data_IF_149835266037
#
_entry.id   IF_149835266037
#
_cell.length_a   1.000
_cell.length_b   1.000
_cell.length_c   1.000
_cell.angle_alpha   90.00
_cell.angle_beta   90.00
_cell.angle_gamma   90.00
#
_symmetry.space_group_name_H-M   'P 1'
#
loop_
_entity.id
_entity.type
_entity.pdbx_description
1 polymer ?
#
# COMPACT_ATOMS: atom_id res chain seq x y z
N UNK A 1 -20.37 39.04 -11.00
CA UNK A 1 -18.88 37.46 -10.30
C UNK A 1 -19.34 36.44 -11.05
N UNK A 2 -18.63 35.66 -11.67
CA UNK A 2 -18.54 34.97 -12.17
C UNK A 2 -18.51 33.50 -11.39
N UNK A 3 -19.54 33.13 -11.54
CA UNK A 3 -20.40 32.09 -10.53
C UNK A 3 -19.71 31.01 -11.14
N UNK A 4 -18.56 30.31 -10.35
CA UNK A 4 -17.70 29.36 -11.27
C UNK A 4 -18.97 27.32 -11.20
N UNK A 5 -19.86 27.16 -11.95
CA UNK A 5 -20.21 25.78 -11.90
C UNK A 5 -19.32 25.22 -11.94
N UNK A 6 -18.71 24.51 -11.18
CA UNK A 6 -17.93 23.40 -11.11
C UNK A 6 -19.20 22.09 -11.50
N UNK A 7 -18.93 20.93 -12.29
CA UNK A 7 -20.10 20.33 -12.26
C UNK A 7 -20.32 19.23 -10.87
N UNK A 8 -20.74 19.44 -10.25
CA UNK A 8 -21.01 18.76 -8.82
C UNK A 8 -21.46 17.24 -9.52
N UNK A 9 -19.83 16.38 -9.70
CA UNK A 9 -20.44 14.87 -10.60
C UNK A 9 -21.14 14.49 -8.93
N UNK A 10 -22.67 13.93 -8.95
CA UNK A 10 -22.80 13.21 -8.28
C UNK A 10 -22.27 12.04 -7.64
N UNK A 11 -22.08 11.50 -6.32
CA UNK A 11 -21.24 10.74 -5.78
C UNK A 11 -22.55 9.66 -5.67
N UNK A 12 -22.66 8.93 -6.41
CA UNK A 12 -23.31 8.01 -5.83
C UNK A 12 -23.36 7.14 -4.85
N UNK A 13 -22.85 7.37 -3.92
CA UNK A 13 -22.61 6.22 -2.43
C UNK A 13 -23.84 6.82 -1.22
N UNK A 14 -24.38 5.41 -0.83
CA UNK A 14 -25.52 5.67 0.04
C UNK A 14 -24.90 6.10 1.42
N UNK A 15 -23.69 6.14 1.70
CA UNK A 15 -22.80 6.44 2.99
C UNK A 15 -22.29 7.71 2.88
N UNK A 16 -22.48 8.74 1.52
CA UNK A 16 -22.06 9.82 1.23
C UNK A 16 -21.65 10.94 2.28
N UNK A 17 -22.92 11.25 3.05
CA UNK A 17 -23.46 12.01 4.32
C UNK A 17 -22.73 11.97 5.68
N UNK A 18 -22.41 10.04 5.75
CA UNK A 18 -22.23 9.49 7.18
C UNK A 18 -20.91 8.99 7.00
N UNK A 19 -20.21 9.02 5.86
CA UNK A 19 -18.77 8.26 5.57
C UNK A 19 -17.83 9.46 5.74
N UNK A 20 -16.70 8.99 6.80
CA UNK A 20 -15.73 10.43 7.23
C UNK A 20 -14.56 9.43 6.74
N UNK A 21 -14.48 8.34 5.85
CA UNK A 21 -13.38 8.00 5.27
C UNK A 21 -12.62 8.81 4.54
N UNK A 22 -11.60 8.89 4.63
CA UNK A 22 -10.38 9.64 3.79
C UNK A 22 -10.26 9.31 2.42
N UNK A 23 -10.14 7.84 2.23
CA UNK A 23 -10.31 7.25 1.44
C UNK A 23 -11.44 6.76 0.86
N UNK A 24 -12.04 7.23 -0.22
CA UNK A 24 -13.30 6.34 -0.20
C UNK A 24 -13.62 5.80 -2.19
N UNK A 25 -13.74 4.51 -2.21
CA UNK A 25 -13.92 4.18 -3.81
C UNK A 25 -14.74 5.00 -4.85
N UNK A 26 -16.08 5.63 -4.32
CA UNK A 26 -16.39 6.15 -5.43
C UNK A 26 -16.13 7.97 -5.17
N UNK A 27 -14.99 8.28 -4.87
CA UNK A 27 -14.32 9.41 -4.65
C UNK A 27 -13.75 9.47 -5.89
N UNK A 28 -13.62 10.70 -6.55
CA UNK A 28 -12.93 10.91 -7.99
C UNK A 28 -11.29 11.10 -7.92
N UNK A 29 -11.45 12.02 -6.56
CA UNK A 29 -9.86 12.53 -6.40
C UNK A 29 -9.14 11.69 -5.05
N UNK A 30 -9.02 10.39 -5.57
CA UNK A 30 -8.04 9.83 -4.45
C UNK A 30 -6.91 9.32 -4.85
N UNK A 31 -6.61 10.07 -6.08
CA UNK A 31 -4.59 10.19 -6.04
C UNK A 31 -4.51 11.46 -5.80
N UNK A 32 -3.76 11.26 -4.24
CA UNK A 32 -3.11 12.12 -3.55
C UNK A 32 -3.53 12.21 -1.97
N UNK A 33 -4.74 11.53 -2.10
CA UNK A 33 -5.12 11.49 -0.17
C UNK A 33 -4.16 10.65 0.46
N UNK A 34 -4.15 10.94 1.75
CA UNK A 34 -3.61 9.71 2.47
C UNK A 34 -4.64 9.02 3.45
N UNK A 35 -4.21 8.75 4.43
CA UNK A 35 -4.40 7.32 5.08
C UNK A 35 -4.21 6.73 6.04
N UNK A 36 -4.55 7.61 7.18
CA UNK A 36 -3.76 6.85 8.51
C UNK A 36 -4.62 5.28 9.50
N UNK A 37 -3.84 4.66 10.05
CA UNK A 37 -4.52 3.63 10.94
C UNK A 37 -5.15 4.52 11.87
N UNK A 38 -5.09 5.21 12.20
CA UNK A 38 -6.10 5.80 13.29
C UNK A 38 -7.21 6.17 12.74
N UNK A 39 -7.78 6.49 11.39
CA UNK A 39 -9.18 6.95 10.80
C UNK A 39 -9.77 6.02 10.36
N UNK A 40 -10.86 6.45 9.83
CA UNK A 40 -11.84 5.79 10.06
C UNK A 40 -12.18 5.35 8.48
N UNK A 41 -12.20 3.97 7.94
CA UNK A 41 -11.93 3.38 6.90
C UNK A 41 -13.59 2.87 6.03
N UNK A 42 -13.91 3.48 4.38
CA UNK A 42 -14.98 3.18 4.10
C UNK A 42 -15.85 1.95 4.48
N UNK A 43 -17.25 1.77 4.76
CA UNK A 43 -17.95 0.85 4.90
C UNK A 43 -18.67 0.09 3.92
N UNK A 44 -18.34 0.53 2.77
CA UNK A 44 -19.13 -0.16 1.53
C UNK A 44 -18.93 -1.92 1.31
N UNK A 45 -20.24 -2.37 1.31
CA UNK A 45 -19.69 -4.18 1.02
C UNK A 45 -18.85 -4.39 -0.06
N UNK A 46 -19.51 -4.25 -0.85
CA UNK A 46 -18.85 -4.52 -2.63
C UNK A 46 -17.51 -3.66 -2.63
N UNK A 47 -16.34 -3.28 -1.65
CA UNK A 47 -15.18 -2.07 -1.74
C UNK A 47 -13.94 -3.20 -2.69
N UNK A 48 -13.25 -2.66 -3.38
CA UNK A 48 -12.04 -2.65 -3.85
C UNK A 48 -11.11 -3.46 -2.51
N UNK A 49 -10.14 -4.17 -3.22
CA UNK A 49 -9.04 -4.94 -2.40
C UNK A 49 -8.36 -4.18 -1.47
N UNK A 50 -7.84 -3.16 -2.20
CA UNK A 50 -7.20 -2.22 -1.22
C UNK A 50 -7.69 -1.32 -0.10
N UNK A 51 -9.08 -1.15 -0.08
CA UNK A 51 -10.14 -0.85 1.02
C UNK A 51 -9.95 -2.14 2.39
N UNK A 52 -10.43 -3.49 1.65
CA UNK A 52 -9.99 -4.62 2.36
C UNK A 52 -8.71 -4.47 3.28
N UNK A 53 -7.85 -4.20 2.73
CA UNK A 53 -6.54 -3.87 3.23
C UNK A 53 -6.28 -2.84 4.22
N UNK A 54 -7.11 -2.04 4.03
CA UNK A 54 -7.40 -0.83 5.16
C UNK A 54 -7.86 -1.50 6.35
N UNK A 55 -8.97 -2.15 6.11
CA UNK A 55 -9.60 -2.85 7.33
C UNK A 55 -8.94 -3.87 7.86
N UNK A 56 -8.27 -4.70 7.10
CA UNK A 56 -7.17 -6.02 8.05
C UNK A 56 -5.68 -4.70 8.64
N UNK A 57 -5.09 -4.13 8.51
CA UNK A 57 -4.32 -2.90 8.46
C UNK A 57 -4.62 -2.00 9.99
N UNK A 58 -6.02 -1.58 9.52
CA UNK A 58 -5.99 -1.26 11.73
C UNK A 58 -6.85 -2.26 12.29
N UNK A 59 -6.92 -3.54 12.23
CA UNK A 59 -7.16 -4.71 13.60
C UNK A 59 -5.84 -5.08 13.29
N UNK A 60 -4.43 -5.03 12.97
CA UNK A 60 -2.90 -5.63 13.17
C UNK A 60 -2.79 -5.31 15.01
N UNK A 61 -2.41 -5.70 15.56
CA UNK A 61 -1.62 -4.79 16.19
C UNK A 61 -0.06 -4.77 16.64
N UNK A 62 0.80 -3.44 16.49
CA UNK A 62 1.66 -3.00 16.64
C UNK A 62 2.00 -2.15 15.29
N UNK A 63 0.71 -1.81 14.88
CA UNK A 63 0.87 -0.53 13.51
C UNK A 63 0.69 0.65 14.10
N UNK A 64 1.77 1.33 13.72
CA UNK A 64 2.28 2.62 13.97
C UNK A 64 0.55 3.49 13.50
N UNK A 65 0.33 4.33 14.17
CA UNK A 65 -0.99 4.86 13.95
C UNK A 65 -0.29 6.37 13.18
N UNK A 66 0.78 6.91 13.96
CA UNK A 66 1.07 8.44 13.12
C UNK A 66 1.58 8.31 11.54
N UNK A 67 2.06 6.40 11.12
CA UNK A 67 2.31 6.73 9.84
C UNK A 67 1.40 6.58 9.12
N UNK A 68 1.47 6.88 7.55
CA UNK A 68 0.49 7.09 6.53
C UNK A 68 0.65 6.14 5.49
N UNK A 69 -0.66 5.69 4.66
CA UNK A 69 -0.46 4.63 3.45
C UNK A 69 -1.43 5.23 2.46
N UNK A 70 -0.69 5.54 1.35
CA UNK A 70 -1.47 6.09 -0.21
C UNK A 70 -2.08 4.95 -0.33
N UNK A 71 -2.85 5.09 -1.58
CA UNK A 71 -3.51 4.16 -2.22
C UNK A 71 -2.64 3.35 -3.18
N UNK A 72 -1.19 3.89 -3.61
CA UNK A 72 -0.24 2.96 -4.18
C UNK A 72 0.19 2.31 -3.70
N UNK A 73 0.69 2.31 -2.08
CA UNK A 73 0.99 1.60 -1.24
C UNK A 73 0.35 1.03 -1.12
N UNK A 74 -0.97 0.84 -0.54
CA UNK A 74 -2.31 -0.18 -0.23
C UNK A 74 -2.53 -1.38 -1.97
N UNK A 75 -2.25 -0.70 -2.65
CA UNK A 75 -1.76 -1.48 -4.18
C UNK A 75 -0.96 -2.72 -4.23
N UNK A 76 -0.28 -1.79 -3.86
CA UNK A 76 1.09 -2.71 -3.59
C UNK A 76 1.22 -3.53 -2.72
N UNK A 77 0.69 -3.49 -1.62
CA UNK A 77 0.81 -4.64 -0.39
C UNK A 77 0.39 -5.70 -0.69
N UNK A 78 1.12 -7.17 -0.98
CA UNK A 78 0.87 -8.31 -0.93
C UNK A 78 -0.11 -8.72 -0.26
N UNK A 79 0.77 -9.23 0.86
CA UNK A 79 0.39 -9.65 2.42
C UNK A 79 0.57 -8.69 3.79
N UNK A 80 -0.32 -8.51 4.42
CA UNK A 80 -0.40 -8.14 5.69
C UNK A 80 0.59 -8.47 6.88
N UNK A 81 1.51 -8.47 7.25
CA UNK A 81 2.02 -8.53 8.08
C UNK A 81 2.44 -8.18 9.42
N UNK A 82 2.96 -8.08 10.71
CA UNK A 82 3.03 -7.50 11.51
C UNK A 82 3.81 -6.63 11.75
N UNK A 83 4.99 -6.94 10.68
CA UNK A 83 5.78 -5.64 10.50
C UNK A 83 5.97 -4.41 9.68
N UNK A 84 4.32 -5.06 9.15
CA UNK A 84 3.55 -3.90 7.90
C UNK A 84 4.05 -2.81 8.80
N UNK A 85 4.46 -1.80 8.44
CA UNK A 85 4.92 -0.12 8.82
C UNK A 85 4.31 1.03 7.18
N UNK A 86 3.52 1.79 7.95
CA UNK A 86 3.63 2.83 6.89
C UNK A 86 4.48 3.79 6.32
N UNK A 87 4.03 4.91 5.48
CA UNK A 87 5.04 5.84 5.18
C UNK A 87 5.32 6.86 6.44
N UNK A 88 6.42 7.53 6.52
CA UNK A 88 6.48 8.66 7.35
C UNK A 88 6.26 9.58 7.24
N UNK A 89 5.31 10.72 7.84
CA UNK A 89 4.57 11.84 7.26
C UNK A 89 5.71 13.22 7.46
N UNK A 90 6.81 12.78 8.17
CA UNK A 90 7.75 13.71 8.08
C UNK A 90 8.60 14.26 7.30
N UNK A 91 8.95 12.89 6.21
CA UNK A 91 9.13 12.62 5.40
C UNK A 91 8.80 12.81 3.78
N UNK A 92 9.60 14.21 3.01
CA UNK A 92 8.98 15.23 1.90
C UNK A 92 9.09 13.93 0.92
N UNK A 93 9.77 12.36 0.88
CA UNK A 93 9.88 11.52 0.46
C UNK A 93 9.20 9.95 0.81
N UNK A 94 8.52 10.26 1.83
CA UNK A 94 7.98 9.09 2.77
C UNK A 94 7.14 8.05 1.79
N UNK A 95 6.41 7.94 0.86
CA UNK A 95 6.39 7.36 -0.29
C UNK A 95 7.26 6.49 -0.79
N UNK A 96 7.95 7.10 -1.48
CA UNK A 96 9.52 6.65 -2.20
C UNK A 96 10.44 6.31 -1.18
N UNK A 97 10.77 6.66 -0.17
CA UNK A 97 11.30 5.55 0.66
C UNK A 97 11.28 4.41 1.22
N UNK A 98 9.64 4.20 1.37
CA UNK A 98 8.93 3.47 1.31
C UNK A 98 8.85 2.48 0.64
N UNK A 99 8.86 2.38 -0.19
CA UNK A 99 9.00 1.59 -1.79
C UNK A 99 10.40 1.05 -2.07
N UNK A 100 11.48 1.91 -1.91
CA UNK A 100 12.85 1.97 -1.11
C UNK A 100 13.22 0.87 0.04
N UNK A 101 12.65 0.86 0.70
CA UNK A 101 12.92 0.14 2.04
C UNK A 101 12.39 -1.58 1.49
N UNK A 102 11.21 -1.89 0.92
CA UNK A 102 10.79 -2.51 1.14
C UNK A 102 11.40 -3.59 -0.62
N UNK A 103 12.18 -3.04 -1.15
CA UNK A 103 13.03 -3.38 -2.33
C UNK A 103 14.14 -4.23 -2.03
N UNK A 104 14.55 -3.05 -0.64
CA UNK A 104 16.14 -3.47 -0.36
C UNK A 104 15.82 -4.98 0.77
N UNK A 105 14.49 -4.55 1.65
CA UNK A 105 14.52 -5.79 2.00
C UNK A 105 13.72 -7.28 1.46
N UNK A 106 13.56 -6.81 0.09
CA UNK A 106 13.39 -8.14 -0.71
C UNK A 106 14.60 -8.55 -1.53
N UNK A 107 15.77 -7.87 -1.42
CA UNK A 107 17.32 -8.53 -1.80
C UNK A 107 17.91 -9.15 -0.58
N UNK A 108 17.55 -9.22 0.65
CA UNK A 108 17.95 -9.99 1.60
C UNK A 108 17.44 -10.94 1.96
N UNK A 109 16.15 -11.80 1.25
CA UNK A 109 15.65 -13.16 1.05
C UNK A 109 15.98 -13.89 -0.12
N UNK A 110 16.70 -12.73 -1.06
CA UNK A 110 17.31 -13.43 -2.41
C UNK A 110 18.78 -14.41 -1.82
N UNK A 111 18.59 -15.15 -1.05
CA UNK A 111 19.32 -16.41 -1.65
C UNK A 111 20.82 -16.52 -1.45
N UNK A 112 21.41 -16.53 -0.79
CA UNK A 112 22.83 -16.97 -0.70
C UNK A 112 22.76 -18.26 -1.48
N UNK A 113 22.79 -18.30 -2.45
CA UNK A 113 22.88 -19.66 -3.05
C UNK A 113 24.63 -20.09 -3.42
N UNK A 114 25.13 -20.33 -2.45
CA UNK A 114 26.77 -20.56 -2.70
C UNK A 114 26.90 -20.97 -4.26
N UNK A 115 27.56 -20.61 -5.04
CA UNK A 115 28.29 -21.10 -6.33
C UNK A 115 29.08 -22.09 -5.82
N UNK A 116 28.71 -23.24 -6.31
CA UNK A 116 29.06 -24.96 -6.20
C UNK A 116 30.35 -24.63 -6.67
N UNK A 117 31.43 -24.85 -6.06
CA UNK A 117 32.92 -24.93 -5.81
C UNK A 117 33.59 -25.69 -7.48
N UNK A 118 34.20 -24.95 -8.49
CA UNK A 118 34.78 -25.72 -9.74
C UNK A 118 34.79 -27.14 -9.73
N UNK A 119 34.55 -27.90 -9.33
CA UNK A 119 34.60 -29.74 -9.39
C UNK A 119 33.78 -30.23 -10.11
N UNK A 120 33.46 -29.70 -11.54
CA UNK A 120 32.65 -31.05 -12.28
C UNK A 120 33.09 -30.55 -13.72
N UNK A 121 34.35 -30.01 -14.08
CA UNK A 121 34.28 -29.60 -15.29
C UNK A 121 35.32 -31.16 -16.29
N UNK A 122 35.50 -32.51 -15.21
CA UNK A 122 35.86 -33.57 -15.86
C UNK A 122 34.89 -34.67 -16.09
N UNK A 123 34.11 -34.89 -16.91
CA UNK A 123 33.65 -35.79 -17.66
C UNK A 123 33.17 -35.90 -19.04
N UNK A 124 33.25 -35.16 -20.08
CA UNK A 124 33.36 -35.17 -21.57
C UNK A 124 34.65 -35.22 -22.65
N UNK A 125 35.21 -36.62 -22.13
CA UNK A 125 36.20 -36.99 -23.37
C UNK A 125 35.25 -38.41 -23.37
N UNK A 126 35.55 -39.06 -24.69
CA UNK A 126 35.33 -40.37 -25.21
C UNK A 126 33.47 -40.15 -25.33
N UNK A 127 32.60 -39.90 -26.85
CA UNK A 127 33.21 -40.31 -28.12
C UNK A 127 33.77 -39.61 -29.24
#
# INVERSE_FOLDING_TARGET
MKQLSLPLQTINCRHYNECEAPLCPQDINLKGCLWFPSEPVCRLKDAPTWVQKQRQIAKVRGIDREKYFTLRMLNSIEEITQGLEGANPQSSRGERDWFGERTESGKSRAEVVNPPSEECARNYRLF
#
